data_IF_117779741757
#
_entry.id   IF_117779741757
#
_cell.length_a   1.000
_cell.length_b   1.000
_cell.length_c   1.000
_cell.angle_alpha   90.00
_cell.angle_beta   90.00
_cell.angle_gamma   90.00
#
_symmetry.space_group_name_H-M   'P 1'
#
loop_
_entity.id
_entity.type
_entity.pdbx_description
1 polymer ?
#
# COMPACT_ATOMS: atom_id res chain seq x y z
N UNK A 1 -4.22 -61.82 -19.68
CA UNK A 1 -4.02 -60.87 -18.96
C UNK A 1 -3.45 -59.68 -20.01
N UNK A 2 -4.43 -58.90 -20.57
CA UNK A 2 -3.93 -57.55 -20.66
C UNK A 2 -3.77 -56.67 -19.80
N UNK A 3 -2.42 -56.19 -19.86
CA UNK A 3 -2.18 -54.68 -18.87
C UNK A 3 -2.79 -53.50 -19.37
N UNK A 4 -3.72 -52.26 -19.15
CA UNK A 4 -4.11 -51.51 -19.35
C UNK A 4 -2.80 -50.34 -19.32
N UNK A 5 -2.66 -50.24 -20.31
CA UNK A 5 -1.95 -48.65 -20.67
C UNK A 5 -1.85 -47.76 -19.77
N UNK A 6 -1.69 -47.61 -18.67
CA UNK A 6 -2.14 -46.20 -18.32
C UNK A 6 -1.64 -44.73 -18.96
N UNK A 7 -2.53 -44.13 -19.68
CA UNK A 7 -1.42 -43.54 -20.77
C UNK A 7 -1.25 -42.09 -19.05
N UNK A 8 -0.03 -41.79 -19.42
CA UNK A 8 0.54 -41.02 -18.73
C UNK A 8 -0.51 -39.21 -18.90
N UNK A 9 -1.04 -39.00 -17.36
CA UNK A 9 -1.76 -37.44 -17.45
C UNK A 9 -0.45 -36.51 -17.95
N UNK A 10 -1.02 -35.78 -18.98
CA UNK A 10 -0.71 -34.94 -19.26
C UNK A 10 -0.75 -33.52 -18.84
N UNK A 11 0.58 -33.29 -18.20
CA UNK A 11 0.44 -32.07 -16.64
C UNK A 11 0.62 -30.91 -17.21
N UNK A 12 -0.81 -30.06 -17.58
CA UNK A 12 -1.17 -29.36 -18.70
C UNK A 12 0.24 -27.98 -17.71
N UNK A 13 0.65 -27.35 -18.13
CA UNK A 13 1.27 -26.36 -17.85
C UNK A 13 0.22 -25.19 -16.78
N UNK A 14 0.73 -25.12 -15.94
CA UNK A 14 -0.53 -24.38 -14.47
C UNK A 14 0.42 -23.05 -14.87
N UNK A 15 0.03 -22.23 -15.07
CA UNK A 15 -0.17 -20.86 -14.98
C UNK A 15 -0.24 -19.96 -14.13
N UNK A 16 0.59 -19.19 -13.06
CA UNK A 16 0.09 -18.89 -12.15
C UNK A 16 -0.87 -17.79 -12.57
N UNK A 17 -2.03 -17.37 -11.30
CA UNK A 17 -3.04 -16.06 -11.76
C UNK A 17 -2.45 -14.96 -12.15
N UNK A 18 -1.25 -14.28 -11.84
CA UNK A 18 -0.75 -13.06 -11.76
C UNK A 18 0.43 -13.64 -12.76
N UNK A 19 0.00 -14.51 -13.86
CA UNK A 19 1.17 -13.97 -14.90
C UNK A 19 0.68 -13.43 -16.03
N UNK A 20 1.71 -12.09 -16.26
CA UNK A 20 1.38 -11.27 -17.86
C UNK A 20 1.19 -12.25 -19.23
N UNK A 21 1.14 -13.67 -19.07
CA UNK A 21 0.98 -14.33 -19.98
C UNK A 21 -0.43 -15.14 -19.90
N UNK A 22 -1.35 -14.24 -18.64
CA UNK A 22 -2.82 -15.17 -18.37
C UNK A 22 -3.52 -13.65 -18.70
N UNK A 23 -2.52 -11.99 -18.23
CA UNK A 23 -3.42 -11.01 -18.92
C UNK A 23 -3.49 -10.80 -19.99
N UNK A 24 -3.02 -11.66 -21.04
CA UNK A 24 -2.85 -11.19 -22.21
C UNK A 24 -4.01 -12.17 -22.88
N UNK A 25 -4.03 -13.28 -22.44
CA UNK A 25 -4.78 -13.92 -23.16
C UNK A 25 -6.58 -14.05 -22.70
N UNK A 26 -6.73 -13.59 -21.86
CA UNK A 26 -8.19 -12.92 -21.30
C UNK A 26 -7.85 -11.47 -21.21
N UNK A 27 -8.71 -10.94 -22.03
CA UNK A 27 -8.33 -9.12 -21.97
C UNK A 27 -9.67 -8.81 -20.72
N UNK A 28 -10.77 -9.35 -20.59
CA UNK A 28 -11.26 -9.21 -19.54
C UNK A 28 -11.14 -9.23 -17.70
N UNK A 29 -9.80 -9.68 -18.00
CA UNK A 29 -9.28 -9.94 -16.19
C UNK A 29 -8.49 -8.14 -16.41
N UNK A 30 -8.08 -7.27 -17.59
CA UNK A 30 -7.97 -5.92 -17.54
C UNK A 30 -7.99 -5.40 -16.06
N UNK A 31 -10.12 -5.02 -16.38
CA UNK A 31 -10.03 -3.91 -15.38
C UNK A 31 -10.55 -4.07 -13.87
N UNK A 32 -10.04 -5.80 -13.69
CA UNK A 32 -9.69 -6.40 -12.21
C UNK A 32 -8.35 -6.03 -12.31
N UNK A 33 -7.58 -6.52 -12.44
CA UNK A 33 -5.77 -6.03 -12.38
C UNK A 33 -5.68 -4.70 -12.50
N UNK A 34 -6.62 -3.90 -12.92
CA UNK A 34 -6.58 -2.44 -13.11
C UNK A 34 -6.64 -1.43 -11.29
N UNK A 35 -7.88 -2.43 -10.99
CA UNK A 35 -8.32 -1.89 -9.79
C UNK A 35 -7.27 -2.11 -8.69
N UNK A 36 -6.85 -3.36 -8.91
CA UNK A 36 -5.84 -3.97 -7.65
C UNK A 36 -4.91 -3.42 -7.54
N UNK A 37 -4.20 -2.88 -8.97
CA UNK A 37 -2.67 -2.34 -9.60
C UNK A 37 -2.88 -1.03 -8.72
N UNK A 38 -4.55 -0.27 -8.67
CA UNK A 38 -4.43 0.84 -8.04
C UNK A 38 -4.54 0.66 -6.26
N UNK A 39 -5.39 -0.09 -5.84
CA UNK A 39 -5.45 -0.30 -4.57
C UNK A 39 -4.13 -0.11 -4.01
N UNK A 40 -3.02 -1.03 -4.81
CA UNK A 40 -1.43 -1.40 -4.04
C UNK A 40 -0.63 -0.07 -4.47
N UNK A 41 -1.02 0.69 -5.06
CA UNK A 41 -0.49 1.90 -5.46
C UNK A 41 -0.99 2.74 -4.58
N UNK A 42 -2.26 2.96 -3.98
CA UNK A 42 -2.35 3.80 -3.07
C UNK A 42 -2.12 3.40 -1.75
N UNK A 43 -2.44 2.32 -1.41
CA UNK A 43 -1.29 1.85 0.28
C UNK A 43 -0.28 2.06 0.58
N UNK A 44 0.60 2.20 -0.61
CA UNK A 44 1.76 2.43 -0.81
C UNK A 44 2.18 3.79 -1.04
N UNK A 45 1.41 4.52 -1.27
CA UNK A 45 1.68 6.29 -1.32
C UNK A 45 1.36 6.42 0.25
N UNK A 46 -0.07 6.60 0.56
CA UNK A 46 -0.55 5.95 1.71
C UNK A 46 0.30 5.93 3.12
N UNK A 47 1.24 4.83 2.90
CA UNK A 47 2.15 4.22 3.74
C UNK A 47 3.77 4.50 3.81
N UNK A 48 3.77 5.14 2.85
CA UNK A 48 5.29 6.16 2.37
C UNK A 48 4.72 7.64 2.86
N UNK A 49 3.55 8.07 2.65
CA UNK A 49 3.53 9.53 3.54
C UNK A 49 2.94 9.63 4.83
N UNK A 50 2.96 8.26 5.02
CA UNK A 50 3.11 8.26 6.66
C UNK A 50 4.11 7.82 7.36
N UNK A 51 5.55 7.29 6.27
CA UNK A 51 6.71 6.98 7.12
C UNK A 51 7.26 8.35 6.97
N UNK A 52 7.58 8.98 5.79
CA UNK A 52 7.96 10.66 6.02
C UNK A 52 7.53 11.77 7.10
N UNK A 53 6.71 11.34 7.07
CA UNK A 53 5.19 12.70 7.90
C UNK A 53 5.07 12.19 9.31
N UNK A 54 5.11 11.10 9.47
CA UNK A 54 4.77 10.44 10.80
C UNK A 54 5.86 11.32 11.98
N UNK A 55 6.11 11.79 12.57
CA UNK A 55 7.37 12.18 13.95
C UNK A 55 7.05 11.20 14.80
N UNK A 56 6.23 10.41 15.27
CA UNK A 56 6.38 9.80 16.22
C UNK A 56 6.90 8.64 16.10
N UNK A 57 7.43 8.16 14.30
CA UNK A 57 8.50 7.10 14.18
C UNK A 57 9.97 7.17 14.36
N UNK A 58 10.22 5.83 15.37
CA UNK A 58 11.44 6.01 15.85
C UNK A 58 12.48 6.40 15.59
N UNK A 59 12.98 5.97 14.07
CA UNK A 59 14.15 6.43 13.22
C UNK A 59 13.64 7.80 13.09
N UNK A 60 12.73 8.95 13.30
CA UNK A 60 12.99 10.42 13.19
C UNK A 60 13.51 10.87 14.55
N UNK A 61 13.48 10.20 15.53
CA UNK A 61 13.50 11.12 17.00
C UNK A 61 15.25 11.24 17.23
N UNK A 62 15.66 12.28 16.32
CA UNK A 62 16.86 12.71 16.12
C UNK A 62 17.35 13.36 17.69
N UNK A 63 16.69 14.47 17.66
CA UNK A 63 17.04 15.44 18.40
C UNK A 63 16.02 15.99 19.94
N UNK A 64 16.73 16.28 20.91
CA UNK A 64 16.61 15.76 22.54
C UNK A 64 14.90 16.38 22.76
N UNK A 65 14.33 17.04 22.02
CA UNK A 65 12.68 17.81 21.82
C UNK A 65 11.94 17.67 20.42
N UNK A 66 11.72 16.52 20.32
CA UNK A 66 11.00 15.71 18.93
C UNK A 66 9.45 16.16 19.08
N UNK A 67 8.74 16.51 20.40
CA UNK A 67 7.48 17.00 20.29
C UNK A 67 6.91 18.33 19.95
N UNK A 68 7.98 19.61 19.48
CA UNK A 68 7.79 20.72 19.09
C UNK A 68 7.67 20.57 17.74
N UNK A 69 8.18 19.79 16.83
CA UNK A 69 7.49 19.61 15.44
C UNK A 69 5.77 19.25 15.60
N UNK A 70 5.55 18.72 16.43
CA UNK A 70 3.86 18.37 16.39
C UNK A 70 2.61 19.73 16.78
N UNK A 71 3.83 20.34 17.48
CA UNK A 71 2.76 21.50 17.68
C UNK A 71 1.72 22.31 16.75
N UNK A 72 2.43 22.15 15.56
CA UNK A 72 1.61 22.91 14.31
C UNK A 72 0.97 21.57 13.22
N UNK A 73 1.48 20.02 13.48
CA UNK A 73 1.14 19.53 12.67
C UNK A 73 -0.30 18.89 12.74
N UNK A 74 -0.93 18.93 11.51
CA UNK A 74 -2.39 18.44 10.77
C UNK A 74 -2.21 17.14 10.07
N UNK A 75 -2.73 16.05 11.01
CA UNK A 75 -2.48 14.64 10.14
C UNK A 75 -3.62 14.88 9.41
N UNK A 76 -4.86 15.30 9.75
CA UNK A 76 -5.77 15.11 8.12
C UNK A 76 -5.26 15.08 6.78
N UNK A 77 -5.57 14.34 6.44
CA UNK A 77 -5.18 14.36 4.79
C UNK A 77 -5.45 15.58 3.96
N UNK A 78 -7.27 15.60 4.28
CA UNK A 78 -8.44 16.73 4.15
C UNK A 78 -9.19 16.84 4.80
N UNK A 79 -9.15 18.95 5.28
CA UNK A 79 -10.22 19.40 5.58
C UNK A 79 -10.89 20.22 5.23
N UNK A 80 -11.68 20.44 4.83
CA UNK A 80 -12.55 20.48 4.19
C UNK A 80 -13.35 22.02 4.76
N UNK A 81 -13.11 22.39 6.55
CA UNK A 81 -13.39 22.95 6.62
C UNK A 81 -12.56 24.15 7.52
N UNK A 82 -11.83 24.15 6.97
CA UNK A 82 -10.00 25.27 7.05
C UNK A 82 -10.45 25.40 8.43
N UNK A 83 -10.37 24.52 9.49
CA UNK A 83 -10.08 24.73 10.80
C UNK A 83 -8.82 25.19 11.13
N UNK A 84 -8.44 26.20 11.56
CA UNK A 84 -6.95 26.54 11.84
C UNK A 84 -6.64 26.03 13.30
N UNK A 85 -6.14 25.32 13.29
CA UNK A 85 -6.35 25.11 15.09
C UNK A 85 -5.75 26.21 15.73
N UNK A 86 -6.27 25.94 16.93
CA UNK A 86 -5.12 27.36 18.14
C UNK A 86 -4.36 26.79 18.56
N UNK A 87 -3.26 27.49 18.86
CA UNK A 87 -1.70 27.51 18.91
C UNK A 87 -1.66 26.32 20.44
N UNK A 88 -1.12 25.80 20.13
CA UNK A 88 -0.93 24.55 21.82
C UNK A 88 -0.33 25.34 22.88
N UNK A 89 -1.08 25.18 23.66
CA UNK A 89 -1.16 26.07 24.88
C UNK A 89 0.65 25.23 25.83
N UNK A 90 0.87 24.71 25.39
CA UNK A 90 2.37 24.52 26.10
C UNK A 90 3.42 25.07 25.52
N UNK A 91 3.99 26.15 26.24
CA UNK A 91 5.36 26.95 26.21
C UNK A 91 6.27 26.73 25.36
N UNK A 92 7.17 27.56 24.36
CA UNK A 92 7.71 27.07 23.33
C UNK A 92 8.89 27.22 24.35
N UNK A 93 9.73 25.91 23.71
CA UNK A 93 11.14 25.39 24.39
C UNK A 93 12.22 25.39 23.47
#
# INVERSE_FOLDING_TARGET
>A
MRLTERRPATMGKRVPLFSMAMLRKNPALVPVAGLVGVAVVADLLFALRTAVKVPEAQYRRRDDAPWEDYRNKQYSLYNPKGLQRDKCPAPDF
#
